data_IF_988111768427
#
_entry.id   IF_988111768427
#
_cell.length_a   1.000
_cell.length_b   1.000
_cell.length_c   1.000
_cell.angle_alpha   90.00
_cell.angle_beta   90.00
_cell.angle_gamma   90.00
#
_symmetry.space_group_name_H-M   'P 1'
#
loop_
_entity.id
_entity.type
_entity.pdbx_description
1 polymer ?
#
# COMPACT_ATOMS: atom_id res chain seq x y z
N UNK A 1 28.94 46.73 29.28
CA UNK A 1 28.79 46.01 27.87
C UNK A 1 29.52 44.99 27.02
N UNK A 2 31.18 44.87 27.91
CA UNK A 2 31.80 43.58 27.81
C UNK A 2 31.81 42.58 28.76
N UNK A 3 30.87 42.95 29.94
CA UNK A 3 30.63 41.37 30.69
C UNK A 3 29.78 40.81 30.27
N UNK A 4 28.34 40.98 29.63
CA UNK A 4 27.58 40.62 29.30
C UNK A 4 27.92 39.10 28.31
N UNK A 5 28.46 39.44 27.40
CA UNK A 5 29.24 38.76 26.25
C UNK A 5 30.54 37.71 27.16
N UNK A 6 30.94 37.86 27.93
CA UNK A 6 31.81 36.75 28.56
C UNK A 6 30.82 35.68 29.12
N UNK A 7 30.10 36.13 29.89
CA UNK A 7 28.60 35.75 30.57
C UNK A 7 28.31 34.69 29.76
N UNK A 8 27.94 35.16 28.57
CA UNK A 8 27.41 34.53 27.45
C UNK A 8 28.00 32.90 27.02
N UNK A 9 29.38 33.25 26.91
CA UNK A 9 30.23 32.13 26.91
C UNK A 9 30.43 31.20 27.62
N UNK A 10 30.79 31.55 29.11
CA UNK A 10 30.95 31.00 30.24
C UNK A 10 29.71 29.86 30.18
N UNK A 11 28.76 30.48 30.03
CA UNK A 11 27.18 29.89 30.01
C UNK A 11 27.27 28.27 28.83
N UNK A 12 28.27 28.36 27.86
CA UNK A 12 28.30 27.01 26.78
C UNK A 12 29.22 25.98 27.00
N UNK A 13 28.42 24.88 27.61
CA UNK A 13 28.99 24.01 28.10
C UNK A 13 30.34 23.25 27.23
N UNK A 14 32.20 23.81 27.33
CA UNK A 14 32.69 23.14 26.57
C UNK A 14 32.52 21.74 25.80
N UNK A 15 33.16 21.83 24.15
CA UNK A 15 32.76 20.22 24.09
C UNK A 15 33.83 19.08 24.65
N UNK A 16 35.18 19.47 25.55
CA UNK A 16 35.63 18.74 26.06
C UNK A 16 35.01 18.41 27.41
N UNK A 17 34.76 18.96 27.87
CA UNK A 17 33.59 18.45 28.99
C UNK A 17 32.37 17.42 28.51
N UNK A 18 32.28 16.92 27.22
CA UNK A 18 31.18 15.96 26.96
C UNK A 18 31.61 14.36 26.70
N UNK A 19 31.19 14.09 27.18
CA UNK A 19 31.05 12.39 26.80
C UNK A 19 31.50 11.71 25.35
N UNK A 20 32.89 10.97 25.68
CA UNK A 20 33.47 10.76 24.57
C UNK A 20 32.95 10.69 23.06
N UNK A 21 31.78 9.73 23.64
CA UNK A 21 31.19 9.81 22.34
C UNK A 21 30.64 10.73 20.92
N UNK A 22 30.49 11.80 22.17
CA UNK A 22 29.52 13.48 21.36
C UNK A 22 30.57 13.99 21.12
N UNK A 23 31.91 13.95 21.83
CA UNK A 23 33.25 14.26 21.78
C UNK A 23 33.77 13.89 19.63
N UNK A 24 33.73 12.28 19.93
CA UNK A 24 34.36 11.68 18.68
C UNK A 24 33.10 11.87 17.05
N UNK A 25 32.14 12.92 17.54
CA UNK A 25 30.78 13.34 16.98
C UNK A 25 31.56 14.35 16.65
N UNK A 26 31.37 15.38 17.43
CA UNK A 26 31.89 17.27 17.29
C UNK A 26 33.03 17.27 16.67
N UNK A 27 34.34 16.16 16.33
CA UNK A 27 35.13 16.37 15.95
C UNK A 27 35.28 16.35 14.35
N UNK A 28 34.32 14.81 14.02
CA UNK A 28 33.62 14.43 12.61
C UNK A 28 33.07 15.94 12.39
N UNK A 29 31.78 16.18 12.90
CA UNK A 29 31.11 17.33 12.47
C UNK A 29 32.20 18.84 12.09
N UNK A 30 32.61 18.82 12.74
CA UNK A 30 33.89 20.33 12.91
C UNK A 30 34.36 19.94 11.77
N UNK A 31 34.95 18.95 11.18
CA UNK A 31 36.20 18.55 9.92
C UNK A 31 35.28 18.73 8.94
N UNK A 32 34.05 18.17 8.48
CA UNK A 32 32.93 18.69 7.82
C UNK A 32 32.09 19.62 7.54
N UNK A 33 31.96 20.45 8.62
CA UNK A 33 31.17 21.70 8.36
C UNK A 33 32.03 22.58 9.45
N UNK A 34 32.66 23.68 9.26
CA UNK A 34 33.99 24.26 10.33
C UNK A 34 32.65 25.80 11.30
N UNK A 35 31.41 25.47 10.32
CA UNK A 35 30.27 26.54 11.38
C UNK A 35 29.48 25.40 12.48
N UNK A 36 29.36 24.62 12.05
CA UNK A 36 28.64 23.52 12.90
C UNK A 36 28.56 23.34 14.47
N UNK A 37 27.43 23.62 14.94
CA UNK A 37 27.55 23.40 16.26
C UNK A 37 26.93 22.56 17.13
N UNK A 38 27.37 21.98 18.36
CA UNK A 38 26.98 20.57 18.92
C UNK A 38 25.61 21.11 19.76
N UNK A 39 25.64 22.43 19.95
CA UNK A 39 24.33 23.14 20.89
C UNK A 39 23.07 22.81 19.87
N UNK A 40 23.26 23.43 19.08
CA UNK A 40 22.28 23.30 17.71
C UNK A 40 21.80 21.76 17.36
N UNK A 41 22.61 21.33 17.26
CA UNK A 41 22.51 20.17 16.93
C UNK A 41 21.55 18.96 17.87
N UNK A 42 22.24 19.31 19.19
CA UNK A 42 21.51 18.22 20.41
C UNK A 42 19.83 18.98 20.45
N UNK A 43 19.53 20.66 19.86
CA UNK A 43 18.37 21.10 20.08
C UNK A 43 17.47 20.23 19.08
N UNK A 44 18.36 19.99 17.61
CA UNK A 44 17.55 19.52 16.68
C UNK A 44 17.37 18.40 17.08
N UNK A 45 18.03 17.57 17.22
CA UNK A 45 18.10 15.82 17.72
C UNK A 45 16.76 15.89 18.80
N UNK A 46 16.88 16.63 19.97
CA UNK A 46 15.89 16.54 20.71
C UNK A 46 14.30 16.85 20.02
N UNK A 47 14.63 17.76 18.94
CA UNK A 47 13.25 18.25 18.26
C UNK A 47 12.82 16.38 17.50
N UNK A 48 13.03 16.50 16.81
CA UNK A 48 13.34 14.91 16.20
C UNK A 48 13.13 13.72 16.54
N UNK A 49 13.84 13.91 17.85
CA UNK A 49 13.44 12.67 18.38
C UNK A 49 11.96 12.72 19.33
N UNK A 50 11.50 13.96 19.58
CA UNK A 50 10.31 14.10 20.17
C UNK A 50 9.11 13.98 19.28
N UNK A 51 9.39 14.67 18.36
CA UNK A 51 8.44 14.20 16.68
C UNK A 51 8.42 12.41 16.65
N UNK A 52 8.81 11.92 16.52
CA UNK A 52 9.52 10.26 16.17
C UNK A 52 8.48 10.16 17.32
N UNK A 53 8.72 10.15 18.55
CA UNK A 53 7.52 9.63 19.85
C UNK A 53 6.41 9.94 19.70
N UNK A 54 5.84 11.14 19.42
CA UNK A 54 5.08 11.50 18.68
C UNK A 54 3.79 10.43 17.83
N UNK A 55 4.64 10.67 17.06
CA UNK A 55 4.22 9.24 16.13
C UNK A 55 3.80 7.78 16.43
N UNK A 56 4.98 7.94 16.96
CA UNK A 56 4.68 6.48 17.90
C UNK A 56 3.77 6.58 19.03
N UNK A 57 3.55 6.93 19.86
CA UNK A 57 2.47 7.40 20.65
C UNK A 57 1.06 7.37 19.94
N UNK A 58 0.97 7.93 18.54
CA UNK A 58 -0.38 7.74 17.76
C UNK A 58 -0.14 6.49 17.13
N UNK A 59 0.63 5.62 16.40
CA UNK A 59 0.52 4.69 16.27
C UNK A 59 0.07 3.44 17.52
N UNK A 60 0.20 3.58 18.52
CA UNK A 60 0.11 3.00 19.65
C UNK A 60 -1.39 3.12 20.19
N UNK A 61 -1.49 4.31 20.22
CA UNK A 61 -3.16 4.79 20.51
C UNK A 61 -4.19 4.44 19.58
N UNK A 62 -3.94 4.37 18.29
CA UNK A 62 -4.91 3.44 17.00
C UNK A 62 -4.97 1.95 17.91
N UNK A 63 -3.69 0.86 17.69
CA UNK A 63 -3.47 -0.47 18.29
C UNK A 63 -4.27 -0.68 19.75
N UNK A 64 -4.58 -0.09 20.84
CA UNK A 64 -5.39 0.46 21.82
C UNK A 64 -6.64 0.46 21.32
N UNK A 65 -7.29 1.45 20.49
CA UNK A 65 -8.49 1.60 20.57
C UNK A 65 -9.13 0.83 19.38
N UNK A 66 -8.27 0.12 18.62
CA UNK A 66 -8.90 -1.13 17.99
C UNK A 66 -9.49 -2.44 19.11
N UNK A 67 -8.24 -2.64 19.91
CA UNK A 67 -8.07 -3.70 20.78
C UNK A 67 -9.26 -3.31 21.66
N UNK A 68 -9.56 -2.13 22.48
CA UNK A 68 -10.53 -1.55 22.85
C UNK A 68 -12.26 -2.12 22.27
N UNK A 69 -12.29 -1.35 20.72
CA UNK A 69 -13.50 -1.78 20.00
C UNK A 69 -13.45 -3.70 19.93
N UNK A 70 -12.81 -4.23 19.54
CA UNK A 70 -12.93 -5.48 19.76
C UNK A 70 -13.46 -6.35 21.12
N UNK A 71 -12.92 -5.76 22.15
CA UNK A 71 -13.13 -6.37 23.23
C UNK A 71 -14.75 -5.69 23.55
N UNK A 72 -15.11 -4.19 23.43
CA UNK A 72 -16.65 -4.07 22.96
C UNK A 72 -17.81 -5.43 22.40
N UNK A 73 -16.87 -5.49 21.65
CA UNK A 73 -17.83 -6.17 20.24
C UNK A 73 -18.23 -7.42 21.16
N UNK A 74 -17.04 -8.13 21.37
CA UNK A 74 -17.21 -9.53 22.27
C UNK A 74 -18.25 -9.35 23.37
N UNK A 75 -17.81 -8.13 24.10
CA UNK A 75 -18.94 -7.66 25.20
C UNK A 75 -20.67 -7.62 25.32
N UNK A 76 -20.88 -7.26 23.65
CA UNK A 76 -22.07 -7.22 23.27
C UNK A 76 -22.35 -8.23 22.93
N UNK A 77 -21.48 -9.47 22.16
CA UNK A 77 -21.86 -10.88 22.00
C UNK A 77 -22.44 -11.22 23.76
N UNK A 78 -22.06 -11.19 24.23
CA UNK A 78 -21.78 -11.83 25.25
C UNK A 78 -23.18 -11.34 25.85
N UNK A 79 -23.80 -10.40 25.95
CA UNK A 79 -24.82 -9.71 26.51
C UNK A 79 -26.42 -10.77 25.91
N UNK A 80 -26.98 -11.11 27.03
CA UNK A 80 -27.98 -12.26 26.67
C UNK A 80 -28.90 -11.67 25.94
N UNK A 81 -29.59 -12.36 24.73
CA UNK A 81 -30.70 -11.54 23.49
C UNK A 81 -31.70 -10.84 24.11
N UNK A 82 -31.93 -10.88 25.60
CA UNK A 82 -33.27 -10.00 26.15
C UNK A 82 -33.26 -8.69 26.49
N UNK A 83 -32.04 -8.13 26.17
CA UNK A 83 -31.22 -6.99 26.82
C UNK A 83 -31.43 -5.85 26.00
N UNK A 84 -30.98 -6.33 24.45
CA UNK A 84 -30.91 -5.81 23.34
C UNK A 84 -31.90 -5.06 22.78
N UNK A 85 -31.96 -3.72 23.54
CA UNK A 85 -33.28 -3.08 23.42
C UNK A 85 -33.28 -2.91 21.89
N UNK A 86 -34.44 -3.48 21.23
CA UNK A 86 -34.96 -3.31 19.70
C UNK A 86 -35.02 -1.80 19.69
N UNK A 87 -33.91 -0.98 19.55
CA UNK A 87 -33.45 0.18 18.81
C UNK A 87 -34.23 -0.45 17.46
N UNK A 88 -35.12 -0.42 16.71
CA UNK A 88 -35.85 0.44 15.64
C UNK A 88 -34.95 -0.75 14.68
N UNK A 89 -34.77 -2.18 14.64
CA UNK A 89 -34.16 -3.16 13.43
C UNK A 89 -35.29 -2.23 12.10
N UNK A 90 -34.83 -1.50 11.48
CA UNK A 90 -35.05 -1.24 10.12
C UNK A 90 -36.24 -2.16 9.60
N UNK A 91 -37.37 -2.65 9.22
CA UNK A 91 -37.88 -3.82 8.76
C UNK A 91 -37.01 -4.14 7.00
N UNK A 92 -36.21 -3.18 6.43
CA UNK A 92 -35.75 -3.18 5.08
C UNK A 92 -34.13 -3.30 5.62
N UNK A 93 -33.33 -2.84 6.45
CA UNK A 93 -32.51 -3.24 7.23
C UNK A 93 -31.94 -4.98 7.96
N UNK A 94 -31.48 -5.33 6.19
CA UNK A 94 -30.85 -6.63 6.38
C UNK A 94 -29.18 -6.88 6.63
N UNK A 95 -28.80 -7.82 7.17
CA UNK A 95 -27.42 -7.97 6.62
C UNK A 95 -27.04 -8.73 5.37
N UNK A 96 -25.79 -7.93 4.79
CA UNK A 96 -25.29 -8.51 3.59
C UNK A 96 -25.43 -10.23 3.08
N UNK A 97 -25.52 -10.77 4.43
CA UNK A 97 -25.10 -12.13 4.33
C UNK A 97 -26.73 -12.40 4.30
N UNK A 98 -27.94 -12.20 4.57
CA UNK A 98 -29.16 -12.46 5.29
C UNK A 98 -29.87 -12.54 3.57
N UNK A 99 -28.84 -12.19 2.27
CA UNK A 99 -29.51 -12.14 1.18
C UNK A 99 -29.23 -13.22 0.41
N UNK A 100 -28.37 -13.98 1.07
CA UNK A 100 -27.75 -15.34 0.39
C UNK A 100 -28.33 -16.24 1.24
N UNK A 101 -29.66 -16.63 0.91
CA UNK A 101 -30.34 -18.00 0.75
C UNK A 101 -29.66 -19.13 0.41
N UNK A 102 -29.06 -20.10 1.73
CA UNK A 102 -28.13 -21.04 1.47
C UNK A 102 -28.78 -22.68 0.74
N UNK A 103 -30.24 -22.53 1.02
CA UNK A 103 -31.33 -23.30 0.48
C UNK A 103 -31.66 -23.26 -0.59
N UNK A 104 -31.40 -22.29 -1.48
CA UNK A 104 -31.59 -21.79 -2.83
C UNK A 104 -30.41 -22.35 -3.42
N UNK A 105 -30.39 -22.92 -4.95
CA UNK A 105 -29.69 -23.48 -5.67
C UNK A 105 -28.61 -22.07 -6.34
N UNK A 106 -27.92 -21.17 -5.84
CA UNK A 106 -27.34 -20.06 -6.32
C UNK A 106 -25.64 -20.78 -6.95
N UNK A 107 -25.68 -20.20 -7.75
CA UNK A 107 -24.36 -20.00 -8.30
C UNK A 107 -23.01 -20.73 -7.62
N UNK A 108 -23.08 -20.19 -6.48
CA UNK A 108 -22.33 -20.10 -5.44
C UNK A 108 -22.08 -21.06 -4.51
N UNK A 109 -23.27 -21.53 -4.15
CA UNK A 109 -23.17 -22.70 -3.63
C UNK A 109 -22.03 -24.01 -3.72
N UNK A 110 -21.53 -24.16 -4.80
CA UNK A 110 -20.06 -25.31 -5.82
C UNK A 110 -18.71 -24.15 -5.21
N UNK A 111 -18.59 -23.20 -4.73
CA UNK A 111 -17.67 -22.66 -3.97
C UNK A 111 -16.84 -23.18 -2.85
N UNK A 112 -18.31 -23.84 -2.03
CA UNK A 112 -18.57 -23.94 -0.37
C UNK A 112 -17.88 -25.79 -0.75
N UNK A 113 -18.72 -26.53 -1.20
CA UNK A 113 -18.85 -28.02 -1.87
C UNK A 113 -17.41 -28.51 -2.36
N UNK A 114 -16.77 -27.34 -3.08
CA UNK A 114 -15.67 -28.03 -3.96
C UNK A 114 -14.17 -28.44 -2.59
N UNK A 115 -14.68 -27.22 -1.99
CA UNK A 115 -13.64 -27.36 -0.58
C UNK A 115 -13.96 -28.66 0.64
N UNK A 116 -15.02 -29.42 0.40
CA UNK A 116 -15.79 -30.25 1.55
C UNK A 116 -15.24 -31.58 0.67
N UNK A 117 -15.11 -31.76 -0.66
CA UNK A 117 -15.17 -32.49 -1.22
C UNK A 117 -13.68 -33.22 -1.71
N UNK A 118 -13.28 -34.53 -1.55
CA UNK A 118 -12.09 -35.19 -1.37
C UNK A 118 -11.87 -34.89 -2.83
N UNK A 119 -10.72 -34.66 -3.30
CA UNK A 119 -10.45 -34.38 -4.97
C UNK A 119 -9.86 -35.86 -5.29
N UNK A 120 -10.70 -36.13 -6.42
CA UNK A 120 -9.75 -37.40 -7.27
C UNK A 120 -8.58 -37.20 -7.82
N UNK A 121 -7.23 -37.53 -7.37
CA UNK A 121 -6.14 -37.20 -8.47
C UNK A 121 -6.26 -37.37 -9.72
N UNK A 122 -6.69 -36.68 -10.63
CA UNK A 122 -7.15 -36.85 -12.00
C UNK A 122 -5.96 -35.70 -12.82
N UNK A 123 -4.54 -36.34 -12.81
CA UNK A 123 -3.38 -35.34 -13.89
C UNK A 123 -4.02 -35.07 -14.64
N UNK A 124 -4.74 -34.22 -15.40
CA UNK A 124 -5.71 -33.83 -17.06
C UNK A 124 -6.37 -32.73 -16.68
N UNK A 125 -6.46 -32.00 -15.64
CA UNK A 125 -7.14 -30.75 -15.69
C UNK A 125 -6.89 -29.69 -16.94
N UNK A 126 -7.37 -29.86 -17.92
CA UNK A 126 -7.43 -28.72 -18.37
C UNK A 126 -7.99 -27.60 -17.46
N UNK A 127 -7.64 -26.85 -16.70
CA UNK A 127 -7.64 -25.66 -16.00
C UNK A 127 -8.58 -24.56 -16.87
N UNK A 128 -9.54 -24.81 -17.72
CA UNK A 128 -10.55 -23.72 -17.76
C UNK A 128 -10.00 -22.35 -17.07
N UNK A 129 -8.89 -21.54 -17.56
CA UNK A 129 -8.67 -20.34 -16.82
C UNK A 129 -9.67 -20.06 -16.90
N UNK A 130 -10.01 -19.62 -15.46
CA UNK A 130 -11.24 -18.29 -15.75
C UNK A 130 -10.57 -17.00 -15.88
N UNK A 131 -11.69 -16.32 -16.64
CA UNK A 131 -11.30 -15.07 -17.12
C UNK A 131 -10.75 -14.40 -15.73
N UNK A 132 -11.02 -14.37 -14.96
CA UNK A 132 -10.33 -13.96 -13.74
C UNK A 132 -8.79 -13.82 -13.69
N UNK A 133 -8.24 -14.94 -13.78
CA UNK A 133 -7.08 -15.57 -13.41
C UNK A 133 -5.92 -14.70 -13.92
N UNK A 134 -6.45 -14.00 -15.42
CA UNK A 134 -5.26 -13.16 -16.03
C UNK A 134 -5.37 -11.97 -15.05
N UNK A 135 -5.61 -11.29 -14.11
CA UNK A 135 -5.94 -10.19 -13.12
C UNK A 135 -5.04 -11.05 -12.08
N UNK A 136 -4.61 -11.76 -12.08
CA UNK A 136 -3.65 -12.67 -10.88
C UNK A 136 -2.63 -12.17 -11.62
N UNK A 137 -2.44 -12.75 -12.81
CA UNK A 137 -1.17 -13.16 -13.62
C UNK A 137 -0.63 -11.57 -13.83
N UNK A 138 -1.14 -10.41 -13.76
CA UNK A 138 -0.96 -9.11 -13.80
C UNK A 138 -0.37 -8.60 -12.99
N UNK A 139 -0.87 -9.00 -11.58
CA UNK A 139 -0.56 -8.70 -10.29
C UNK A 139 0.41 -9.70 -9.43
N UNK A 140 1.42 -10.41 -10.33
CA UNK A 140 1.88 -11.69 -9.41
C UNK A 140 3.18 -10.97 -7.81
N UNK A 141 3.06 -11.14 -6.81
CA UNK A 141 3.36 -10.81 -5.46
C UNK A 141 2.67 -9.29 -5.10
N UNK A 142 1.74 -8.58 -6.06
CA UNK A 142 1.28 -7.74 -4.97
C UNK A 142 0.14 -7.88 -4.27
N UNK A 143 0.30 -7.57 -3.19
CA UNK A 143 -0.98 -7.44 -2.38
C UNK A 143 -1.85 -7.12 -3.17
N UNK A 144 -2.65 -7.81 -3.46
CA UNK A 144 -4.20 -7.88 -4.18
C UNK A 144 -5.41 -7.13 -3.82
N UNK A 145 -4.78 -5.69 -3.62
CA UNK A 145 -6.38 -5.03 -2.72
C UNK A 145 -6.66 -3.65 -3.70
N UNK A 146 -5.90 -3.81 -4.82
CA UNK A 146 -6.54 -2.26 -5.71
C UNK A 146 -6.99 -2.83 -6.98
N UNK A 147 -7.91 -3.08 -7.02
CA UNK A 147 -8.74 -3.49 -8.24
C UNK A 147 -8.77 -2.89 -10.00
N UNK A 148 -8.20 -1.21 -9.51
CA UNK A 148 -8.23 -0.58 -10.47
C UNK A 148 -6.92 -0.38 -11.09
N UNK A 149 -5.65 -0.68 -10.28
CA UNK A 149 -4.86 -0.77 -11.48
C UNK A 149 -4.52 -2.24 -12.06
N UNK A 150 -5.58 -3.55 -11.56
CA UNK A 150 -5.66 -4.41 -12.39
C UNK A 150 -5.99 -4.41 -13.87
N UNK A 151 -7.26 -3.49 -14.06
CA UNK A 151 -8.05 -3.38 -14.59
C UNK A 151 -7.39 -2.50 -15.62
N UNK A 152 -6.84 -1.33 -15.11
CA UNK A 152 -5.64 -0.28 -16.24
C UNK A 152 -4.37 -1.14 -16.85
N UNK A 153 -3.57 -2.19 -15.35
CA UNK A 153 -2.83 -2.73 -16.65
C UNK A 153 -3.22 -3.64 -17.49
N UNK A 154 -4.81 -4.26 -17.41
CA UNK A 154 -5.01 -4.81 -18.22
C UNK A 154 -5.64 -4.15 -19.65
N UNK A 155 -5.53 -2.91 -19.65
CA UNK A 155 -6.38 -1.89 -20.46
C UNK A 155 -5.03 -1.86 -21.53
N UNK A 156 -3.74 -1.15 -20.53
CA UNK A 156 -2.36 -1.25 -21.21
C UNK A 156 -2.43 -2.02 -21.89
N UNK A 157 -2.02 -3.12 -21.63
CA UNK A 157 -1.82 -4.47 -22.30
C UNK A 157 -2.42 -4.43 -23.41
N UNK A 158 -3.84 -4.77 -23.56
CA UNK A 158 -4.59 -4.87 -24.61
C UNK A 158 -4.38 -3.84 -25.94
N UNK A 159 -3.84 -2.66 -25.26
CA UNK A 159 -3.56 -1.50 -26.21
C UNK A 159 -2.03 -1.21 -26.75
N UNK A 160 -1.20 -2.08 -26.33
CA UNK A 160 -0.33 -2.83 -26.95
C UNK A 160 -0.22 -3.58 -27.58
N UNK A 161 -0.88 -5.15 -27.35
CA UNK A 161 -1.44 -6.16 -28.16
C UNK A 161 -2.40 -5.31 -29.58
N UNK A 162 -3.21 -4.79 -29.18
CA UNK A 162 -3.79 -3.91 -30.74
C UNK A 162 -2.59 -3.27 -31.84
N UNK A 163 -1.89 -2.60 -31.20
CA UNK A 163 -0.76 -1.82 -31.86
C UNK A 163 -0.21 -2.74 -32.63
N UNK A 164 0.19 -3.81 -31.79
CA UNK A 164 1.06 -5.53 -32.42
C UNK A 164 0.22 -5.99 -33.93
N UNK A 165 -0.74 -6.20 -33.46
CA UNK A 165 -1.79 -6.58 -34.36
C UNK A 165 -1.98 -5.87 -35.43
N UNK A 166 -2.33 -4.35 -35.32
CA UNK A 166 -2.28 -3.71 -36.79
C UNK A 166 -1.13 -3.80 -37.51
N UNK A 167 0.04 -4.23 -37.19
CA UNK A 167 1.47 -4.43 -37.67
C UNK A 167 2.38 -3.57 -37.19
N UNK A 168 2.17 -3.03 -36.20
CA UNK A 168 2.99 -1.64 -35.68
C UNK A 168 3.96 -2.66 -34.75
N UNK A 169 5.52 -1.86 -34.91
CA UNK A 169 6.38 -2.72 -34.30
C UNK A 169 6.61 -2.97 -32.82
N UNK A 170 5.44 -1.58 -32.63
CA UNK A 170 5.97 -0.59 -31.05
C UNK A 170 4.82 -0.39 -30.90
N UNK A 171 4.01 -0.05 -29.10
CA UNK A 171 3.35 1.02 -29.19
C UNK A 171 3.92 2.18 -28.48
N UNK A 172 3.33 3.02 -29.11
CA UNK A 172 3.93 4.26 -28.54
C UNK A 172 2.81 4.61 -27.39
N UNK A 173 3.38 5.80 -26.17
CA UNK A 173 2.65 5.94 -25.04
C UNK A 173 1.84 6.72 -25.31
N UNK A 174 1.59 7.89 -26.61
CA UNK A 174 0.43 8.44 -26.87
C UNK A 174 -0.66 7.52 -26.95
N UNK A 175 -0.29 6.37 -27.82
CA UNK A 175 -1.28 5.51 -28.38
C UNK A 175 -1.93 5.01 -27.01
N UNK A 176 -1.40 4.47 -26.35
CA UNK A 176 -1.57 3.52 -24.49
C UNK A 176 -2.71 4.44 -24.15
N UNK A 177 -2.20 6.05 -24.17
CA UNK A 177 -3.05 6.86 -23.21
C UNK A 177 -4.60 7.46 -23.90
N UNK A 178 -4.52 7.05 -25.26
CA UNK A 178 -5.86 7.26 -26.38
C UNK A 178 -6.15 6.36 -26.33
N UNK A 179 -5.94 5.11 -25.73
CA UNK A 179 -6.42 4.02 -26.05
C UNK A 179 -7.43 4.15 -24.03
N UNK A 180 -6.62 4.11 -23.56
CA UNK A 180 -6.95 3.94 -21.50
C UNK A 180 -8.07 5.21 -21.40
N UNK A 181 -7.64 6.08 -21.82
CA UNK A 181 -8.97 7.30 -21.90
C UNK A 181 -9.83 6.88 -22.87
N UNK A 182 -9.89 6.18 -23.78
CA UNK A 182 -11.42 5.48 -24.56
C UNK A 182 -12.28 4.34 -23.43
N UNK A 183 -11.45 3.64 -22.63
CA UNK A 183 -11.92 2.96 -21.69
C UNK A 183 -12.20 3.54 -20.15
N UNK A 184 -12.64 5.42 -20.12
CA UNK A 184 -12.58 5.67 -19.13
C UNK A 184 -11.54 5.68 -17.97
N UNK A 185 -9.91 5.50 -18.14
CA UNK A 185 -9.59 5.12 -17.39
C UNK A 185 -8.14 6.59 -16.90
N UNK A 186 -8.06 7.06 -16.13
CA UNK A 186 -7.30 8.66 -15.72
C UNK A 186 -5.88 8.13 -16.08
N UNK A 187 -5.61 9.59 -16.52
CA UNK A 187 -4.24 9.39 -16.81
C UNK A 187 -3.11 8.78 -15.68
N UNK A 188 -3.51 9.41 -14.62
CA UNK A 188 -2.42 8.92 -13.33
C UNK A 188 -2.79 7.59 -13.37
N UNK A 189 -3.72 6.48 -13.34
CA UNK A 189 -4.01 5.46 -13.87
C UNK A 189 -3.01 5.04 -14.61
N UNK A 190 -2.94 5.27 -15.59
CA UNK A 190 -2.35 4.69 -16.81
C UNK A 190 -0.94 4.57 -16.65
N UNK A 191 -0.07 5.92 -16.07
CA UNK A 191 1.06 6.02 -16.12
C UNK A 191 1.60 5.48 -14.57
N UNK A 192 0.60 4.58 -13.43
CA UNK A 192 0.86 3.96 -12.53
C UNK A 192 1.04 2.36 -13.24
N UNK A 193 -0.21 1.67 -13.91
CA UNK A 193 -0.29 0.67 -14.70
C UNK A 193 1.06 0.20 -15.51
N UNK A 194 1.59 1.40 -16.25
CA UNK A 194 2.85 1.27 -16.83
C UNK A 194 3.94 1.23 -15.77
N UNK A 195 3.97 2.01 -14.65
CA UNK A 195 5.45 1.25 -14.34
C UNK A 195 5.29 0.10 -13.59
N UNK A 196 4.36 -0.26 -12.88
CA UNK A 196 3.66 -1.52 -12.61
C UNK A 196 3.83 -2.47 -13.61
N UNK A 197 3.95 -2.33 -14.90
CA UNK A 197 4.15 -3.29 -15.44
C UNK A 197 5.54 -3.47 -16.11
N UNK A 198 6.33 -2.31 -16.21
CA UNK A 198 7.98 -2.70 -15.99
C UNK A 198 8.41 -3.04 -15.22
N UNK A 199 7.62 -3.12 -13.68
CA UNK A 199 8.42 -3.02 -12.63
C UNK A 199 7.99 -4.12 -12.23
N UNK A 200 7.08 -5.35 -13.03
CA UNK A 200 6.96 -6.67 -13.10
C UNK A 200 7.53 -6.89 -14.41
N UNK A 201 8.29 -6.56 -14.87
CA UNK A 201 8.51 -7.51 -16.34
C UNK A 201 7.75 -7.91 -17.21
N UNK A 202 6.60 -7.48 -17.35
CA UNK A 202 5.54 -7.88 -18.20
C UNK A 202 5.72 -6.92 -19.75
N UNK A 203 6.21 -5.66 -19.07
CA UNK A 203 5.96 -4.95 -20.21
C UNK A 203 7.57 -4.52 -20.13
N UNK A 204 8.25 -3.94 -21.35
CA UNK A 204 9.69 -3.55 -21.73
C UNK A 204 9.40 -2.16 -22.33
N UNK A 205 10.85 -0.92 -22.09
CA UNK A 205 10.39 0.17 -23.14
C UNK A 205 11.64 -0.30 -23.94
N UNK A 206 11.29 0.06 -25.36
CA UNK A 206 12.58 -0.22 -25.80
C UNK A 206 13.25 0.67 -27.00
N UNK A 207 12.66 1.83 -26.83
CA UNK A 207 13.21 3.23 -27.07
C UNK A 207 12.24 4.45 -26.34
N UNK A 208 12.35 5.87 -26.32
CA UNK A 208 11.77 6.14 -25.93
C UNK A 208 10.43 6.49 -26.14
N UNK A 209 9.30 6.73 -25.10
CA UNK A 209 7.78 6.90 -25.70
C UNK A 209 7.40 5.20 -26.37
N UNK A 210 8.14 4.57 -26.18
CA UNK A 210 8.17 3.35 -27.23
C UNK A 210 8.24 1.50 -26.66
N UNK A 211 6.88 0.65 -26.42
CA UNK A 211 6.62 -0.29 -25.48
C UNK A 211 6.59 -1.09 -26.63
N UNK A 212 6.48 -2.51 -26.27
CA UNK A 212 6.29 -3.74 -25.99
C UNK A 212 6.27 -5.09 -25.23
N UNK A 213 5.43 -6.17 -25.11
CA UNK A 213 5.11 -6.57 -24.13
C UNK A 213 6.44 -7.64 -24.31
N UNK A 214 6.45 -8.59 -23.51
CA UNK A 214 7.68 -9.80 -22.96
C UNK A 214 6.67 -10.62 -23.41
N UNK A 215 7.33 -12.03 -24.11
CA UNK A 215 6.43 -12.97 -24.48
C UNK A 215 6.95 -13.84 -23.05
N UNK A 216 5.58 -15.01 -22.91
CA UNK A 216 5.46 -15.58 -22.02
C UNK A 216 6.40 -16.31 -22.15
#
# INVERSE_FOLDING_TARGET
MADERQNEQERRVSVDDLPAAVRQLADAMLGVNPQWNVHDWLIEQANLTMDLLAIDLLREKVVVDQRLQRLEDIGRRLEPPGQQTTSSRDPNQRNLFDCFDLNEPHVLRGLGERVTAPQPSSANDQDEHHPSNIFLDLMPEANTDDPLLAIACQSVVMSVEMALAKGEPVATLQNIFDHTRGSNIEDDETDEAIDHLLTTGLMIEVDDDCFILLPP
#
